data_IF_272918494668
#
_entry.id   IF_272918494668
#
_cell.length_a   1.000
_cell.length_b   1.000
_cell.length_c   1.000
_cell.angle_alpha   90.00
_cell.angle_beta   90.00
_cell.angle_gamma   90.00
#
_symmetry.space_group_name_H-M   'P 1'
#
loop_
_entity.id
_entity.type
_entity.pdbx_description
1 polymer ?
#
# COMPACT_ATOMS: atom_id res chain seq x y z
N UNK A 1 5.89 -14.72 22.15
CA UNK A 1 5.92 -13.11 21.93
C UNK A 1 4.46 -13.41 22.05
N UNK A 2 3.99 -12.59 23.45
CA UNK A 2 2.37 -12.62 23.10
C UNK A 2 1.55 -11.85 21.82
N UNK A 3 0.86 -12.70 21.88
CA UNK A 3 0.14 -12.05 20.25
C UNK A 3 -0.81 -10.81 20.62
N UNK A 4 -0.72 -9.89 20.68
CA UNK A 4 -1.59 -8.83 21.45
C UNK A 4 -2.13 -8.12 20.12
N UNK A 5 -3.65 -8.30 19.82
CA UNK A 5 -4.33 -7.69 18.80
C UNK A 5 -4.25 -5.96 19.14
N UNK A 6 -4.61 -4.79 17.87
CA UNK A 6 -4.95 -3.84 17.98
C UNK A 6 -6.46 -3.30 17.37
N UNK A 7 -7.66 -3.03 19.04
CA UNK A 7 -8.38 -2.64 17.98
C UNK A 7 -8.44 -1.03 17.64
N UNK A 8 -7.25 -0.19 18.31
CA UNK A 8 -6.59 0.75 17.60
C UNK A 8 -4.80 0.78 17.60
N UNK A 9 -4.59 1.22 16.41
CA UNK A 9 -3.54 1.01 16.22
C UNK A 9 -2.79 2.39 16.80
N UNK A 10 -1.41 1.99 17.37
CA UNK A 10 -0.96 2.61 18.07
C UNK A 10 -0.29 4.31 17.04
N UNK A 11 -0.61 5.65 17.36
CA UNK A 11 -0.43 6.75 16.12
C UNK A 11 0.83 6.46 15.87
N UNK A 12 2.54 6.21 16.17
CA UNK A 12 3.21 5.88 15.87
C UNK A 12 3.54 4.93 14.59
N UNK A 13 2.32 3.94 14.81
CA UNK A 13 2.57 2.76 13.81
C UNK A 13 2.15 3.26 12.52
N UNK A 14 0.41 4.17 12.82
CA UNK A 14 0.29 4.80 11.59
C UNK A 14 1.48 5.92 11.01
N UNK A 15 1.63 6.87 11.37
CA UNK A 15 2.62 7.81 10.98
C UNK A 15 3.93 6.98 10.39
N UNK A 16 4.49 5.55 10.96
CA UNK A 16 5.27 5.08 10.10
C UNK A 16 4.79 4.53 8.81
N UNK A 17 3.40 3.87 9.01
CA UNK A 17 2.99 3.18 7.59
C UNK A 17 2.59 4.36 6.58
N UNK A 18 2.25 5.69 7.34
CA UNK A 18 1.85 6.54 5.93
C UNK A 18 3.12 7.51 5.30
N UNK A 19 4.62 7.63 6.07
CA UNK A 19 5.27 7.93 6.01
C UNK A 19 6.01 7.39 4.38
N UNK A 20 6.35 6.11 5.07
CA UNK A 20 7.00 4.84 4.31
C UNK A 20 5.46 4.89 2.83
N UNK A 21 4.38 5.31 2.96
CA UNK A 21 3.16 4.79 1.63
C UNK A 21 3.64 6.05 1.02
N UNK A 22 4.05 7.82 1.71
CA UNK A 22 4.16 8.80 0.71
C UNK A 22 5.35 9.12 0.37
N UNK A 23 6.26 8.58 0.97
CA UNK A 23 7.74 8.51 0.46
C UNK A 23 7.68 7.90 -0.95
N UNK A 24 6.95 6.29 -1.06
CA UNK A 24 6.86 5.34 -2.10
C UNK A 24 6.39 6.02 -3.45
N UNK A 25 5.32 6.92 -2.64
CA UNK A 25 4.77 7.99 -4.11
C UNK A 25 5.49 8.61 -4.77
N UNK A 26 6.30 9.39 -3.97
CA UNK A 26 6.98 10.66 -4.03
C UNK A 26 8.10 10.39 -4.51
N UNK A 27 8.96 8.99 -4.50
CA UNK A 27 10.22 8.63 -5.16
C UNK A 27 9.73 7.92 -6.34
N UNK A 28 8.83 7.41 -6.82
CA UNK A 28 7.90 6.81 -7.92
C UNK A 28 7.78 8.02 -8.47
N UNK A 29 7.12 8.92 -8.27
CA UNK A 29 7.07 10.07 -9.48
C UNK A 29 7.96 10.70 -9.56
N UNK A 30 8.97 11.13 -9.01
CA UNK A 30 10.68 11.80 -8.82
C UNK A 30 11.20 10.90 -9.72
N UNK A 31 11.17 9.45 -9.73
CA UNK A 31 11.98 8.57 -10.29
C UNK A 31 11.54 8.72 -11.72
N UNK A 32 10.09 8.44 -11.90
CA UNK A 32 9.95 8.12 -13.67
C UNK A 32 10.14 9.96 -14.36
N UNK A 33 9.78 11.01 -13.25
CA UNK A 33 9.85 12.18 -14.04
C UNK A 33 11.35 12.34 -14.66
N UNK A 34 12.74 11.75 -13.83
CA UNK A 34 13.72 12.28 -14.13
C UNK A 34 13.92 11.25 -15.07
N UNK A 35 13.57 9.57 -15.44
CA UNK A 35 13.84 8.67 -16.06
C UNK A 35 13.46 9.21 -17.66
N UNK A 36 12.50 10.19 -17.54
CA UNK A 36 11.90 10.60 -19.04
C UNK A 36 12.62 11.97 -18.82
N UNK A 37 13.36 12.51 -18.47
CA UNK A 37 14.51 14.33 -18.75
C UNK A 37 13.71 15.09 -18.68
N UNK A 38 12.48 14.80 -17.73
CA UNK A 38 11.24 15.88 -17.56
C UNK A 38 10.82 16.14 -18.91
N UNK A 39 10.62 15.06 -19.63
CA UNK A 39 9.74 15.62 -21.02
C UNK A 39 8.41 15.40 -21.00
N UNK A 40 7.62 16.46 -21.58
CA UNK A 40 6.31 16.27 -21.49
C UNK A 40 5.79 15.09 -21.28
N UNK A 41 6.23 13.96 -22.01
CA UNK A 41 6.26 12.44 -21.73
C UNK A 41 6.03 12.01 -20.48
N UNK A 42 7.28 12.30 -20.01
CA UNK A 42 7.63 12.11 -18.50
C UNK A 42 6.77 12.64 -17.43
N UNK A 43 6.35 14.16 -17.42
CA UNK A 43 5.29 14.92 -16.67
C UNK A 43 3.83 13.92 -16.62
N UNK A 44 3.46 13.80 -18.25
CA UNK A 44 2.40 12.64 -17.97
C UNK A 44 2.04 11.86 -17.52
N UNK A 45 3.01 11.05 -17.46
CA UNK A 45 3.17 9.74 -16.90
C UNK A 45 3.66 9.73 -16.11
N UNK A 46 4.32 10.43 -15.43
CA UNK A 46 4.57 10.74 -13.48
C UNK A 46 3.17 10.84 -12.80
N UNK A 47 2.51 11.81 -13.56
CA UNK A 47 1.25 12.59 -12.77
C UNK A 47 0.01 11.30 -12.91
N UNK A 48 -0.08 10.48 -14.20
CA UNK A 48 -0.85 9.45 -14.20
C UNK A 48 -0.51 8.49 -12.91
N UNK A 49 0.83 8.14 -12.76
CA UNK A 49 1.43 7.09 -11.65
C UNK A 49 0.58 7.69 -10.34
N UNK A 50 1.16 9.02 -10.23
CA UNK A 50 0.67 9.52 -8.84
C UNK A 50 -0.94 9.18 -8.49
N UNK A 51 -1.23 9.53 -9.84
CA UNK A 51 -3.09 9.53 -9.55
C UNK A 51 -3.45 8.29 -9.11
N UNK A 52 -2.90 7.24 -10.21
CA UNK A 52 -3.07 5.77 -10.16
C UNK A 52 -3.03 5.10 -8.75
N UNK A 53 -1.52 5.68 -8.01
CA UNK A 53 -1.14 5.47 -6.68
C UNK A 53 -2.34 5.84 -5.55
N UNK A 54 -3.15 7.16 -5.74
CA UNK A 54 -3.93 8.01 -4.68
C UNK A 54 -5.11 7.17 -5.17
N UNK A 55 -5.84 6.92 -6.22
CA UNK A 55 -6.88 6.45 -6.52
C UNK A 55 -6.91 5.01 -5.91
N UNK A 56 -6.10 4.09 -6.32
CA UNK A 56 -5.74 2.91 -5.17
C UNK A 56 -5.78 2.91 -3.94
N UNK A 57 -5.54 3.45 -3.34
CA UNK A 57 -5.09 3.57 -1.95
C UNK A 57 -6.03 4.38 -1.31
N UNK A 58 -6.53 5.94 -1.75
CA UNK A 58 -7.87 6.47 -1.10
C UNK A 58 -8.87 6.43 -1.55
N UNK A 59 -9.27 6.05 -2.50
CA UNK A 59 -10.73 5.63 -3.28
C UNK A 59 -11.00 4.19 -3.21
N UNK A 60 -10.06 3.30 -3.96
CA UNK A 60 -10.78 1.88 -4.03
C UNK A 60 -11.03 0.54 -3.01
N UNK A 61 -9.73 1.32 -1.83
CA UNK A 61 -8.90 0.63 -0.76
C UNK A 61 -10.30 0.60 0.28
N UNK A 62 -11.03 2.01 0.34
CA UNK A 62 -11.73 2.55 1.36
C UNK A 62 -13.20 2.00 0.59
N UNK A 63 -13.25 1.72 -0.55
CA UNK A 63 -14.67 1.66 -1.36
C UNK A 63 -14.79 -0.11 -1.44
N UNK A 64 -14.02 -0.68 -1.29
CA UNK A 64 -13.85 -2.24 -2.00
C UNK A 64 -13.41 -3.33 -0.85
N UNK A 65 -12.65 -2.81 -0.07
CA UNK A 65 -11.97 -3.54 0.79
C UNK A 65 -12.25 -3.76 2.45
N UNK A 66 -12.01 -2.19 2.48
CA UNK A 66 -12.22 -1.76 3.98
C UNK A 66 -13.78 -1.70 4.82
N UNK A 67 -14.74 -1.84 4.19
CA UNK A 67 -16.06 -2.11 4.08
C UNK A 67 -16.64 -3.42 4.68
N UNK A 68 -15.85 -4.46 4.13
CA UNK A 68 -15.72 -6.01 4.44
C UNK A 68 -14.82 -6.33 5.48
N UNK A 69 -13.87 -5.31 5.90
CA UNK A 69 -12.87 -5.38 7.55
C UNK A 69 -13.59 -5.21 8.72
N UNK A 70 -13.26 -5.95 9.42
CA UNK A 70 -14.11 -5.82 11.15
C UNK A 70 -13.91 -4.77 11.87
N UNK A 71 -12.58 -3.59 11.36
CA UNK A 71 -12.19 -1.97 11.77
C UNK A 71 -13.47 -1.11 11.54
N UNK A 72 -13.92 -1.50 10.54
CA UNK A 72 -14.87 -0.60 9.95
C UNK A 72 -16.42 -0.77 10.52
N UNK A 73 -16.50 -1.74 11.34
CA UNK A 73 -17.81 -2.15 12.28
C UNK A 73 -18.45 -1.35 13.17
N UNK A 74 -17.17 -0.97 14.21
CA UNK A 74 -17.01 -0.03 15.42
C UNK A 74 -16.36 1.05 15.26
N UNK A 75 -17.23 2.30 15.62
CA UNK A 75 -16.49 3.93 15.48
C UNK A 75 -15.23 4.11 16.19
N UNK A 76 -14.87 3.16 17.42
CA UNK A 76 -14.00 3.20 18.57
C UNK A 76 -12.25 2.49 18.04
N UNK A 77 -12.67 1.82 16.33
CA UNK A 77 -11.37 1.11 15.91
C UNK A 77 -10.67 1.67 14.43
N UNK A 78 -9.87 1.83 14.75
CA UNK A 78 -8.77 2.55 13.89
C UNK A 78 -7.72 1.34 13.17
N UNK A 79 -8.05 1.05 11.88
CA UNK A 79 -6.80 0.46 11.47
C UNK A 79 -5.58 0.80 11.15
N UNK A 80 -4.47 -0.21 11.10
CA UNK A 80 -3.17 0.49 10.60
C UNK A 80 -3.20 1.72 9.68
N UNK A 81 -4.11 1.68 8.12
CA UNK A 81 -3.93 2.72 7.61
C UNK A 81 -4.84 3.96 7.78
N UNK A 82 -5.44 3.49 8.97
CA UNK A 82 -6.70 4.70 8.78
C UNK A 82 -7.74 4.97 7.94
N UNK A 83 -7.90 3.90 6.88
CA UNK A 83 -8.92 4.01 6.02
C UNK A 83 -10.42 3.68 5.99
N UNK A 84 -10.41 2.50 7.48
CA UNK A 84 -11.73 2.44 7.91
C UNK A 84 -12.27 3.40 8.25
N UNK A 85 -12.06 4.83 9.13
CA UNK A 85 -12.65 5.73 8.86
C UNK A 85 -13.09 6.52 7.59
N UNK A 86 -13.15 6.04 6.72
CA UNK A 86 -13.03 6.66 5.63
C UNK A 86 -14.27 6.19 5.32
N UNK A 87 -13.87 4.99 5.11
CA UNK A 87 -15.03 3.93 4.11
C UNK A 87 -15.94 3.31 5.12
N UNK A 88 -16.20 3.82 7.01
CA UNK A 88 -17.35 4.00 7.38
C UNK A 88 -18.29 5.60 7.06
N UNK A 89 -17.82 5.96 6.75
CA UNK A 89 -18.43 7.77 6.31
C UNK A 89 -19.06 7.90 5.36
N UNK A 90 -18.20 6.89 4.25
CA UNK A 90 -18.94 7.45 2.51
C UNK A 90 -19.68 6.15 2.49
N UNK A 91 -19.48 4.85 2.42
CA UNK A 91 -19.52 3.33 1.94
C UNK A 91 -20.75 2.49 3.10
N UNK A 92 -21.95 2.16 2.71
CA UNK A 92 -22.32 1.22 3.32
C UNK A 92 -21.24 -0.15 4.06
N UNK A 93 -21.76 -0.34 5.11
CA UNK A 93 -21.02 -1.35 5.75
C UNK A 93 -21.49 -2.89 4.89
N UNK A 94 -19.92 -3.75 4.84
CA UNK A 94 -20.03 -4.63 4.56
C UNK A 94 -20.28 -5.98 5.20
N UNK A 95 -20.25 -7.37 4.28
CA UNK A 95 -20.10 -8.57 4.97
C UNK A 95 -18.50 -8.77 5.19
N UNK A 96 -18.23 -9.48 6.86
CA UNK A 96 -16.55 -10.26 6.90
C UNK A 96 -16.34 -11.13 5.90
N UNK A 97 -17.16 -11.63 5.79
CA UNK A 97 -17.01 -13.08 4.81
C UNK A 97 -16.59 -12.79 3.59
N UNK A 98 -17.29 -11.41 2.99
CA UNK A 98 -16.23 -11.22 1.64
C UNK A 98 -14.89 -10.39 1.87
N UNK A 99 -14.31 -10.37 2.83
CA UNK A 99 -12.73 -9.81 3.08
C UNK A 99 -11.61 -10.56 2.47
N UNK A 100 -11.90 -12.24 2.29
CA UNK A 100 -11.14 -13.25 2.00
C UNK A 100 -11.68 -13.00 0.26
N UNK A 101 -12.31 -12.23 -0.07
CA UNK A 101 -12.15 -12.00 -1.51
C UNK A 101 -11.62 -11.09 -2.41
N UNK A 102 -10.81 -9.99 -1.53
CA UNK A 102 -9.58 -9.50 -1.80
C UNK A 102 -8.10 -9.72 -2.38
N UNK A 103 -8.08 -11.10 -2.28
CA UNK A 103 -7.54 -12.06 -2.98
C UNK A 103 -7.51 -12.50 -4.15
N UNK A 104 -8.76 -12.65 -4.61
CA UNK A 104 -9.50 -13.43 -5.59
C UNK A 104 -9.06 -12.86 -7.04
N UNK A 105 -8.89 -13.30 -8.23
CA UNK A 105 -8.70 -13.19 -9.11
C UNK A 105 -7.08 -12.59 -9.77
N UNK A 106 -6.98 -12.39 -10.99
CA UNK A 106 -6.28 -11.70 -11.19
C UNK A 106 -5.79 -9.98 -10.96
N UNK A 107 -6.95 -9.11 -11.35
CA UNK A 107 -7.06 -7.88 -11.14
C UNK A 107 -7.52 -7.39 -9.24
N UNK A 108 -7.18 -8.43 -8.73
CA UNK A 108 -7.63 -8.29 -6.90
C UNK A 108 -7.13 -6.64 -6.58
N UNK A 109 -8.06 -6.70 -5.87
CA UNK A 109 -7.42 -5.15 -5.14
C UNK A 109 -6.09 -5.71 -3.76
N UNK A 110 -5.92 -6.62 -3.73
CA UNK A 110 -4.10 -6.83 -3.53
C UNK A 110 -3.01 -6.49 -4.60
N UNK A 111 -3.45 -7.26 -5.51
CA UNK A 111 -2.43 -6.96 -6.81
C UNK A 111 -2.24 -5.42 -7.40
N UNK A 112 -3.71 -5.02 -7.11
CA UNK A 112 -3.58 -3.58 -7.84
C UNK A 112 -2.87 -2.44 -6.71
N UNK A 113 -3.25 -2.62 -5.38
CA UNK A 113 -2.60 -1.98 -4.35
C UNK A 113 -0.68 -2.50 -4.54
N UNK A 114 -0.58 -3.74 -4.87
CA UNK A 114 0.72 -4.43 -4.91
C UNK A 114 1.50 -3.50 -6.33
N UNK A 115 0.62 -3.33 -7.73
CA UNK A 115 1.40 -2.62 -8.65
C UNK A 115 1.72 -1.38 -8.53
N UNK A 116 0.75 -0.39 -7.56
CA UNK A 116 1.24 0.59 -7.64
C UNK A 116 2.34 0.92 -6.17
N UNK A 117 2.72 0.29 -6.27
CA UNK A 117 4.26 0.36 -5.89
C UNK A 117 5.42 -0.32 -6.70
N UNK A 118 5.05 -1.28 -7.44
CA UNK A 118 6.17 -1.91 -8.41
C UNK A 118 6.16 -1.65 -9.28
N UNK A 119 5.33 -0.74 -9.95
CA UNK A 119 5.17 -0.04 -11.26
C UNK A 119 5.99 1.20 -11.50
N UNK A 120 6.75 1.69 -10.81
CA UNK A 120 7.91 3.01 -10.50
C UNK A 120 9.21 2.16 -10.61
N UNK A 121 9.65 0.73 -10.31
CA UNK A 121 10.79 0.21 -10.40
C UNK A 121 10.61 -0.42 -12.08
N UNK A 122 9.40 -0.94 -12.40
CA UNK A 122 9.09 -1.75 -13.94
C UNK A 122 9.56 -0.56 -15.07
N UNK A 123 9.00 0.72 -14.73
CA UNK A 123 9.61 2.05 -15.57
C UNK A 123 10.70 2.53 -15.26
N UNK A 124 11.13 2.56 -14.09
CA UNK A 124 12.59 3.60 -13.84
C UNK A 124 13.71 2.44 -14.33
N UNK A 125 13.47 1.14 -14.35
CA UNK A 125 14.76 0.38 -14.30
C UNK A 125 15.43 0.37 -15.78
N UNK A 126 14.71 0.51 -16.59
CA UNK A 126 15.13 0.07 -18.29
C UNK A 126 15.61 2.00 -19.12
N UNK A 127 14.48 2.60 -18.06
CA UNK A 127 15.28 3.81 -18.84
C UNK A 127 16.96 4.41 -17.99
N UNK A 128 17.46 3.84 -16.62
CA UNK A 128 18.71 3.73 -16.04
C UNK A 128 19.72 3.08 -17.08
N UNK A 129 19.14 2.24 -17.45
CA UNK A 129 20.28 1.44 -18.57
C UNK A 129 20.35 2.15 -20.23
N UNK A 130 19.46 2.84 -20.11
CA UNK A 130 19.50 3.85 -21.61
C UNK A 130 20.20 5.30 -21.38
N UNK A 131 19.65 5.53 -20.04
CA UNK A 131 20.64 7.03 -19.71
C UNK A 131 20.74 6.99 -17.90
N UNK A 132 21.85 6.65 -17.67
CA UNK A 132 22.18 6.19 -16.52
C UNK A 132 22.32 7.94 -16.05
N UNK A 133 21.94 7.79 -14.65
CA UNK A 133 21.90 9.30 -13.66
C UNK A 133 22.14 7.96 -12.13
N UNK A 134 23.25 8.72 -11.39
CA UNK A 134 22.91 8.50 -9.94
C UNK A 134 22.01 9.27 -9.53
N UNK A 135 21.07 10.06 -9.24
CA UNK A 135 20.28 10.35 -8.87
C UNK A 135 18.69 9.62 -9.15
N UNK A 136 19.06 9.31 -10.33
CA UNK A 136 18.00 7.58 -10.50
C UNK A 136 18.37 6.66 -10.01
N UNK A 137 18.98 6.16 -9.84
CA UNK A 137 19.63 5.18 -9.62
C UNK A 137 19.33 4.70 -7.62
N UNK A 138 19.81 6.45 -7.14
CA UNK A 138 18.99 6.05 -6.00
C UNK A 138 17.87 6.10 -5.78
N UNK A 139 16.84 6.96 -6.28
CA UNK A 139 15.90 6.72 -6.27
C UNK A 139 14.85 5.17 -6.66
N UNK A 140 15.55 4.51 -7.50
CA UNK A 140 15.22 3.18 -7.84
C UNK A 140 15.53 2.20 -6.43
N UNK A 141 16.94 2.23 -6.27
CA UNK A 141 17.25 1.62 -4.73
C UNK A 141 16.42 2.25 -3.49
N UNK A 142 15.66 3.66 -3.50
CA UNK A 142 15.02 3.93 -2.70
C UNK A 142 13.99 3.10 -2.96
N UNK A 143 13.08 3.13 -3.76
CA UNK A 143 11.45 2.81 -3.73
C UNK A 143 11.84 1.13 -3.84
N UNK A 144 12.93 0.40 -4.19
CA UNK A 144 13.14 -0.93 -3.41
C UNK A 144 13.33 -1.43 -2.35
N UNK A 145 13.89 -0.61 -1.89
CA UNK A 145 14.08 -0.08 -0.43
C UNK A 145 13.07 -0.06 0.53
N UNK A 146 12.25 0.53 0.31
CA UNK A 146 10.63 0.79 0.86
C UNK A 146 9.69 -0.09 0.57
N UNK A 147 9.69 -0.64 -0.08
CA UNK A 147 8.69 -2.39 -0.70
C UNK A 147 8.95 -3.09 0.05
N UNK A 148 10.64 -3.17 -0.06
CA UNK A 148 11.00 -4.61 0.53
C UNK A 148 10.74 -4.40 2.62
N UNK A 149 11.26 -3.04 3.28
CA UNK A 149 10.83 -2.28 3.60
C UNK A 149 9.48 -2.63 4.62
N UNK A 150 8.62 -2.55 3.90
CA UNK A 150 7.05 -3.00 3.74
C UNK A 150 6.63 -3.94 4.28
N UNK A 151 7.45 -4.87 3.22
CA UNK A 151 6.68 -6.36 3.32
C UNK A 151 7.40 -7.36 4.00
N UNK A 152 8.37 -6.72 4.45
CA UNK A 152 9.39 -7.78 5.64
C UNK A 152 9.37 -6.89 7.01
N UNK A 153 8.56 -5.59 7.36
CA UNK A 153 9.12 -5.24 8.79
C UNK A 153 7.93 -4.75 8.90
N UNK A 154 7.21 -3.60 8.04
CA UNK A 154 6.11 -2.66 8.37
C UNK A 154 4.75 -3.93 8.22
N UNK A 155 4.49 -4.65 7.48
CA UNK A 155 3.10 -5.73 7.46
C UNK A 155 3.69 -6.94 8.63
N UNK A 156 5.22 -7.07 8.41
CA UNK A 156 5.07 -8.62 9.67
C UNK A 156 5.14 -8.05 11.03
N UNK A 157 5.97 -6.97 11.63
CA UNK A 157 6.06 -6.53 12.75
C UNK A 157 5.23 -5.56 13.39
N UNK A 158 4.70 -4.58 12.10
CA UNK A 158 3.87 -3.79 12.80
C UNK A 158 2.44 -3.66 12.59
N UNK A 159 2.24 -4.03 11.24
CA UNK A 159 0.69 -4.22 10.43
C UNK A 159 -0.36 -5.58 10.92
N UNK A 160 0.35 -6.44 10.05
CA UNK A 160 -0.68 -7.66 9.76
C UNK A 160 -0.46 -8.71 11.63
N UNK A 161 0.86 -8.18 12.36
CA UNK A 161 1.06 -9.26 13.21
C UNK A 161 -0.19 -8.90 14.06
N UNK A 162 -0.61 -7.73 14.46
CA UNK A 162 -1.59 -7.01 15.05
C UNK A 162 -2.94 -6.72 15.05
N UNK A 163 -3.36 -7.61 13.41
CA UNK A 163 -4.42 -7.51 12.45
C UNK A 163 -5.71 -8.22 13.44
N UNK A 164 -6.39 -7.46 13.80
CA UNK A 164 -7.92 -8.42 14.01
C UNK A 164 -8.08 -9.56 13.24
N UNK A 165 -8.05 -9.26 12.02
CA UNK A 165 -8.86 -10.13 10.57
C UNK A 165 -7.62 -10.91 10.22
N UNK A 166 -6.32 -11.12 10.87
CA UNK A 166 -5.01 -11.69 10.86
C UNK A 166 -5.49 -13.10 10.25
N UNK A 167 -6.12 -13.82 10.40
CA UNK A 167 -6.52 -15.18 10.33
C UNK A 167 -7.21 -15.31 9.31
N UNK A 168 -7.88 -14.55 8.29
CA UNK A 168 -8.98 -14.76 7.50
C UNK A 168 -8.12 -13.79 6.59
N UNK A 169 -7.09 -13.00 7.17
CA UNK A 169 -6.49 -12.06 5.51
C UNK A 169 -5.49 -12.75 4.64
N UNK A 170 -5.74 -12.71 3.36
CA UNK A 170 -5.07 -13.75 2.73
C UNK A 170 -3.52 -13.21 2.89
N UNK A 171 -2.88 -11.98 2.74
CA UNK A 171 -1.37 -11.65 3.18
C UNK A 171 -1.20 -11.45 4.21
N UNK A 172 -1.70 -12.01 5.53
CA UNK A 172 -0.71 -12.57 6.25
C UNK A 172 -0.98 -13.49 6.66
N UNK A 173 -1.85 -15.19 6.11
CA UNK A 173 -1.63 -15.75 5.90
C UNK A 173 -0.24 -16.37 5.22
N UNK A 174 -0.31 -15.90 3.95
CA UNK A 174 0.84 -15.94 3.33
C UNK A 174 2.14 -15.44 3.46
N UNK A 175 2.24 -14.29 4.53
CA UNK A 175 3.32 -13.96 5.16
C UNK A 175 3.69 -14.94 6.66
N UNK A 176 2.73 -15.53 7.01
CA UNK A 176 2.93 -17.05 8.14
C UNK A 176 2.58 -16.58 9.72
N UNK A 177 1.70 -15.25 9.06
CA UNK A 177 1.01 -14.72 10.43
C UNK A 177 -0.25 -15.27 10.86
N UNK A 178 -0.95 -15.91 9.38
CA UNK A 178 -2.44 -15.85 10.06
C UNK A 178 -2.54 -17.52 10.36
N UNK A 179 -2.78 -17.90 12.03
CA UNK A 179 -2.99 -19.08 12.39
C UNK A 179 -4.25 -19.03 13.40
#
# INVERSE_FOLDING_TARGET
>A
MENITFSKYPLKSLLIYYLATILHYLFGYFGILIAFDYSSAGKIVSAAYLCFAIVQMYILMPMMVCPNCAYTNKPEMLCISGLNVIARKFFPKGDLNNFKSRSEGILCYNNLYMSAKILPVLIILPFLFINFSWALLLLLISVIGLLLLRIFYIFKKIACNHCLVRNICPNAISMGIGE
#
